data_IF_647227318428
#
_entry.id   IF_647227318428
#
_cell.length_a   1.000
_cell.length_b   1.000
_cell.length_c   1.000
_cell.angle_alpha   90.00
_cell.angle_beta   90.00
_cell.angle_gamma   90.00
#
_symmetry.space_group_name_H-M   'P 1'
#
loop_
_entity.id
_entity.type
_entity.pdbx_description
1 polymer ?
#
# COMPACT_ATOMS: atom_id res chain seq x y z
N UNK A 1 -33.50 9.05 -3.39
CA UNK A 1 -32.62 9.98 -1.68
C UNK A 1 -33.24 11.14 -1.87
N UNK A 2 -33.21 11.62 -0.72
CA UNK A 2 -33.88 13.17 -0.09
C UNK A 2 -32.18 13.75 -0.93
N UNK A 3 -32.59 14.75 -1.41
CA UNK A 3 -31.64 15.37 -1.74
C UNK A 3 -30.29 16.07 -0.84
N UNK A 4 -30.60 16.41 0.10
CA UNK A 4 -29.65 16.61 1.24
C UNK A 4 -29.08 14.84 1.41
N UNK A 5 -29.21 13.78 1.24
CA UNK A 5 -28.63 12.81 1.60
C UNK A 5 -28.15 12.68 0.69
N UNK A 6 -28.11 12.84 -0.68
CA UNK A 6 -27.47 12.91 -1.52
C UNK A 6 -26.21 13.80 -1.70
N UNK A 7 -26.39 15.03 -1.44
CA UNK A 7 -25.03 15.59 -1.16
C UNK A 7 -24.11 15.20 0.11
N UNK A 8 -24.53 14.91 1.14
CA UNK A 8 -24.17 14.17 2.27
C UNK A 8 -23.26 12.80 1.57
N UNK A 9 -23.81 12.13 1.18
CA UNK A 9 -23.11 10.77 0.06
C UNK A 9 -22.34 11.00 -0.61
N UNK A 10 -22.16 12.19 -1.47
CA UNK A 10 -21.20 13.06 -2.24
C UNK A 10 -20.43 12.89 -2.16
N UNK A 11 -20.39 14.04 -0.81
CA UNK A 11 -19.24 14.72 -0.28
C UNK A 11 -18.39 13.42 0.35
N UNK A 12 -19.11 12.48 1.33
CA UNK A 12 -18.18 12.03 1.84
C UNK A 12 -17.65 10.65 1.05
N UNK A 13 -18.29 10.48 -0.51
CA UNK A 13 -17.62 9.68 -1.69
C UNK A 13 -16.42 10.31 -1.73
N UNK A 14 -16.35 11.87 -1.71
CA UNK A 14 -15.39 12.81 -2.59
C UNK A 14 -13.97 12.90 -1.59
N UNK A 15 -14.55 12.76 -0.31
CA UNK A 15 -13.94 12.46 0.75
C UNK A 15 -13.05 11.53 1.09
N UNK A 16 -13.83 10.80 0.54
CA UNK A 16 -12.98 9.00 0.97
C UNK A 16 -11.73 8.83 -0.23
N UNK A 17 -12.49 9.34 -1.19
CA UNK A 17 -11.83 8.92 -2.56
C UNK A 17 -10.31 9.73 -2.39
N UNK A 18 -10.28 11.10 -1.96
CA UNK A 18 -9.39 11.62 -1.92
C UNK A 18 -8.56 11.44 -0.62
N UNK A 19 -8.91 10.90 0.41
CA UNK A 19 -8.24 10.59 1.58
C UNK A 19 -7.50 8.82 1.03
N UNK A 20 -8.05 8.14 0.18
CA UNK A 20 -7.31 6.67 -0.32
C UNK A 20 -6.37 7.14 -1.50
N UNK A 21 -6.63 8.09 -2.42
CA UNK A 21 -5.56 8.60 -3.37
C UNK A 21 -4.36 9.01 -2.46
N UNK A 22 -4.26 9.60 -1.42
CA UNK A 22 -3.47 10.44 -1.08
C UNK A 22 -2.94 9.09 -0.03
N UNK A 23 -3.41 8.45 0.13
CA UNK A 23 -2.71 7.52 1.35
C UNK A 23 -2.11 6.29 0.47
N UNK A 24 -2.60 6.14 -0.75
CA UNK A 24 -1.88 5.47 -1.88
C UNK A 24 -0.91 5.54 -2.66
N UNK A 25 -0.65 7.38 -2.07
CA UNK A 25 0.37 8.08 -3.14
C UNK A 25 1.73 8.61 -1.64
N UNK A 26 1.08 8.11 -0.56
CA UNK A 26 1.90 9.14 0.58
C UNK A 26 3.46 7.90 0.64
N UNK A 27 4.47 8.68 1.01
CA UNK A 27 6.10 7.80 0.76
C UNK A 27 5.96 7.38 1.93
N UNK A 28 6.45 5.94 1.73
CA UNK A 28 6.31 5.20 2.88
C UNK A 28 5.94 3.01 2.04
N UNK A 29 5.89 3.19 0.87
CA UNK A 29 5.68 2.15 0.07
C UNK A 29 7.07 2.24 0.07
N UNK A 30 8.21 0.94 0.69
CA UNK A 30 9.25 1.16 -0.16
C UNK A 30 9.20 0.00 -1.57
N UNK A 31 10.47 -0.10 -2.28
CA UNK A 31 10.48 -0.34 -3.11
C UNK A 31 9.95 -1.95 -3.24
N UNK A 32 11.00 -2.22 -2.25
CA UNK A 32 10.41 -3.75 -1.69
C UNK A 32 9.21 -4.39 -1.26
N UNK A 33 8.24 -3.12 -1.27
CA UNK A 33 6.93 -3.33 -1.37
C UNK A 33 5.97 -4.05 -2.44
N UNK A 34 7.01 -3.81 -3.47
CA UNK A 34 6.33 -3.78 -5.24
C UNK A 34 7.63 -5.68 -6.03
N UNK A 35 8.12 -5.54 -4.37
CA UNK A 35 8.87 -7.10 -4.95
C UNK A 35 8.68 -7.94 -4.23
N UNK A 36 7.86 -9.33 -4.82
CA UNK A 36 7.99 -10.70 -4.16
C UNK A 36 8.55 -11.88 -4.22
N UNK A 37 9.75 -12.12 -3.61
CA UNK A 37 10.29 -13.45 -3.58
C UNK A 37 12.11 -12.89 -4.06
N UNK A 38 13.17 -13.51 -3.13
CA UNK A 38 14.17 -13.50 -3.43
C UNK A 38 15.06 -12.23 -4.59
N UNK A 39 16.05 -11.67 -3.79
CA UNK A 39 16.29 -11.14 -5.20
C UNK A 39 17.07 -11.68 -6.38
N UNK A 40 16.45 -10.57 -7.41
CA UNK A 40 16.19 -11.21 -9.09
C UNK A 40 15.39 -12.01 -9.89
N UNK A 41 14.19 -12.21 -9.24
CA UNK A 41 13.30 -12.90 -9.57
C UNK A 41 12.25 -12.04 -10.48
N UNK A 42 12.14 -10.64 -9.80
CA UNK A 42 11.40 -9.87 -10.69
C UNK A 42 9.70 -9.84 -11.01
N UNK A 43 9.31 -10.86 -9.95
CA UNK A 43 8.14 -10.95 -9.46
C UNK A 43 7.61 -10.11 -8.17
N UNK A 44 6.60 -9.18 -9.22
CA UNK A 44 6.23 -7.71 -8.62
C UNK A 44 4.73 -7.97 -7.93
N UNK A 45 4.15 -8.05 -6.80
CA UNK A 45 3.47 -8.22 -6.42
C UNK A 45 3.14 -6.80 -5.64
N UNK A 46 2.32 -5.76 -6.75
CA UNK A 46 1.62 -4.60 -5.94
C UNK A 46 0.49 -5.01 -4.97
N UNK A 47 0.74 -4.70 -3.68
CA UNK A 47 -0.62 -5.05 -2.73
C UNK A 47 -1.33 -4.25 -2.50
N UNK A 48 -2.50 -4.30 -3.78
CA UNK A 48 -3.87 -3.88 -3.56
C UNK A 48 -5.01 -3.53 -2.81
N UNK A 49 -4.20 -4.52 -1.39
CA UNK A 49 -5.56 -4.35 -0.51
C UNK A 49 -5.86 -3.01 0.39
N UNK A 50 -4.39 -2.19 0.21
CA UNK A 50 -5.05 -0.78 0.82
C UNK A 50 -6.19 0.73 0.02
N UNK A 51 -6.03 0.00 -1.29
CA UNK A 51 -7.13 0.34 -2.08
C UNK A 51 -8.41 0.33 -1.81
N UNK A 52 -8.19 -1.17 -1.66
CA UNK A 52 -10.17 -2.22 -1.25
C UNK A 52 -10.56 -1.45 -0.19
N UNK A 53 -9.48 -1.41 0.99
CA UNK A 53 -10.19 -1.38 2.48
C UNK A 53 -11.05 -0.11 2.74
N UNK A 54 -10.14 0.81 2.13
CA UNK A 54 -11.32 2.49 2.08
C UNK A 54 -12.54 2.08 1.65
N UNK A 55 -12.23 2.24 0.20
CA UNK A 55 -13.61 1.85 -0.36
C UNK A 55 -14.57 0.38 0.45
N UNK A 56 -13.95 -0.35 0.79
CA UNK A 56 -15.10 -1.58 1.63
C UNK A 56 -15.67 -1.11 3.08
N UNK A 57 -14.23 -0.21 3.51
CA UNK A 57 -15.54 1.06 4.87
C UNK A 57 -16.54 1.98 4.45
N UNK A 58 -16.21 2.16 3.25
CA UNK A 58 -16.96 3.48 3.01
C UNK A 58 -18.63 2.43 2.44
N UNK A 59 -18.41 1.63 1.78
CA UNK A 59 -19.68 0.77 1.71
C UNK A 59 -20.30 0.09 2.63
N UNK A 60 -19.42 -0.32 3.48
CA UNK A 60 -20.13 -0.54 4.73
C UNK A 60 -20.98 0.57 5.66
N UNK A 61 -20.23 1.73 5.63
CA UNK A 61 -20.78 2.75 6.72
C UNK A 61 -22.23 2.69 5.83
N UNK A 62 -22.49 2.77 4.25
CA UNK A 62 -23.69 3.25 3.49
C UNK A 62 -24.34 2.20 3.97
N UNK A 63 -24.16 0.46 3.90
CA UNK A 63 -25.35 -0.41 4.46
C UNK A 63 -25.57 -0.10 5.73
N UNK A 64 -24.90 0.85 7.09
CA UNK A 64 -25.32 0.64 8.49
C UNK A 64 -26.33 2.13 8.43
N UNK A 65 -25.87 2.93 6.84
CA UNK A 65 -27.19 4.12 6.86
C UNK A 65 -28.25 3.96 5.91
N UNK A 66 -28.90 2.31 5.68
CA UNK A 66 -29.34 2.04 4.74
C UNK A 66 -31.15 2.15 4.87
N UNK A 67 -31.22 2.85 6.16
CA UNK A 67 -32.43 3.79 6.59
C UNK A 67 -32.74 5.31 5.48
N UNK A 68 -31.29 5.74 5.15
CA UNK A 68 -31.65 6.59 4.32
C UNK A 68 -31.73 6.40 2.85
N UNK A 69 -31.91 5.72 2.48
CA UNK A 69 -31.81 4.69 1.43
C UNK A 69 -33.61 4.69 0.90
N UNK A 70 -34.19 4.86 -0.03
CA UNK A 70 -35.38 5.24 -0.88
C UNK A 70 -35.76 3.71 -1.06
N UNK A 71 -35.01 2.64 -1.54
CA UNK A 71 -35.04 1.39 -1.98
C UNK A 71 -33.93 0.23 -1.81
N UNK A 72 -33.72 -0.76 -1.76
CA UNK A 72 -32.96 -1.51 -1.35
C UNK A 72 -31.70 -1.60 -2.54
N UNK A 73 -32.20 -1.55 -3.79
CA UNK A 73 -31.78 -1.75 -5.83
C UNK A 73 -30.94 -0.32 -5.18
N UNK A 74 -31.63 1.00 -4.91
CA UNK A 74 -30.75 2.25 -4.60
C UNK A 74 -29.73 2.60 -4.36
N UNK A 75 -29.67 1.46 -3.02
CA UNK A 75 -28.70 1.26 -1.98
C UNK A 75 -27.47 0.63 -2.75
N UNK A 76 -27.96 -0.34 -2.99
CA UNK A 76 -26.82 -1.49 -3.87
C UNK A 76 -26.30 -0.51 -5.07
N UNK A 77 -26.80 0.12 -5.83
CA UNK A 77 -26.43 1.12 -6.76
C UNK A 77 -25.12 1.86 -6.00
N UNK A 78 -25.77 2.29 -5.62
CA UNK A 78 -25.27 3.64 -4.72
C UNK A 78 -23.69 3.16 -4.44
N UNK A 79 -23.78 2.16 -3.45
CA UNK A 79 -22.60 1.30 -2.95
C UNK A 79 -21.77 1.06 -3.72
N UNK A 80 -21.77 -0.04 -4.93
CA UNK A 80 -21.56 -0.29 -5.89
C UNK A 80 -20.12 0.71 -6.74
N UNK A 81 -21.19 1.87 -7.12
CA UNK A 81 -20.87 3.07 -7.54
C UNK A 81 -19.68 3.67 -6.32
N UNK A 82 -20.02 4.06 -5.58
CA UNK A 82 -18.95 4.37 -4.46
C UNK A 82 -17.73 3.72 -4.18
N UNK A 83 -18.16 2.21 -4.29
CA UNK A 83 -16.90 1.50 -4.25
C UNK A 83 -16.23 1.50 -5.43
N UNK A 84 -16.42 1.34 -6.28
CA UNK A 84 -15.37 1.49 -7.79
C UNK A 84 -14.85 3.02 -7.62
N UNK A 85 -15.52 4.01 -7.29
CA UNK A 85 -14.91 5.43 -7.55
C UNK A 85 -13.91 5.49 -6.00
N UNK A 86 -14.08 5.27 -5.23
CA UNK A 86 -13.10 4.88 -4.43
C UNK A 86 -11.41 3.63 -4.53
N UNK A 87 -12.09 3.00 -4.90
CA UNK A 87 -10.60 2.04 -5.14
C UNK A 87 -10.63 2.74 -6.74
N UNK A 88 -11.02 3.35 -7.47
CA UNK A 88 -10.42 3.62 -8.66
C UNK A 88 -9.27 5.03 -8.25
N UNK A 89 -9.72 6.30 -7.20
CA UNK A 89 -9.43 7.02 -6.86
C UNK A 89 -7.86 6.35 -6.15
N UNK A 90 -7.63 5.52 -5.18
CA UNK A 90 -6.72 4.72 -4.42
C UNK A 90 -5.96 3.93 -5.88
N UNK A 91 -6.12 3.63 -6.50
CA UNK A 91 -5.30 2.86 -7.42
C UNK A 91 -4.51 4.20 -8.57
N UNK A 92 -5.24 5.34 -8.84
CA UNK A 92 -4.53 6.20 -9.35
C UNK A 92 -3.53 6.53 -8.22
N UNK A 93 -3.45 7.16 -7.10
CA UNK A 93 -2.76 7.16 -6.18
C UNK A 93 -1.52 6.53 -6.44
N UNK A 94 -1.63 5.09 -6.20
CA UNK A 94 -0.53 4.19 -6.75
C UNK A 94 -0.11 3.81 -7.51
N UNK A 95 -0.38 4.09 -8.96
CA UNK A 95 -0.14 4.11 -9.92
C UNK A 95 1.08 5.35 -10.79
N UNK A 96 0.32 6.65 -9.46
CA UNK A 96 1.11 7.66 -9.31
C UNK A 96 2.63 7.78 -8.73
N UNK A 97 2.52 7.19 -7.61
CA UNK A 97 3.57 6.43 -7.08
C UNK A 97 4.77 6.02 -7.48
N UNK A 98 4.04 4.61 -8.15
CA UNK A 98 5.05 3.79 -8.89
C UNK A 98 5.74 4.49 -10.24
N UNK A 99 5.38 5.33 -10.85
CA UNK A 99 5.66 6.23 -11.85
C UNK A 99 6.97 6.55 -11.44
N UNK A 100 6.54 7.83 -10.14
CA UNK A 100 7.61 8.69 -9.36
C UNK A 100 8.96 7.49 -8.84
N UNK A 101 8.72 6.41 -8.53
CA UNK A 101 9.55 5.56 -8.22
C UNK A 101 10.49 5.03 -8.95
N UNK A 102 9.89 4.31 -10.18
CA UNK A 102 10.65 4.11 -11.74
C UNK A 102 11.47 5.59 -11.72
N UNK A 103 11.03 6.75 -12.05
CA UNK A 103 11.86 7.98 -12.50
C UNK A 103 12.98 8.07 -11.52
N UNK A 104 12.93 7.67 -10.60
CA UNK A 104 13.87 7.91 -9.14
C UNK A 104 14.82 6.53 -8.98
N UNK A 105 14.65 5.67 -9.59
CA UNK A 105 15.68 4.38 -9.95
C UNK A 105 16.09 5.09 -11.13
N UNK A 106 15.98 5.67 -12.09
CA UNK A 106 16.32 5.47 -13.66
C UNK A 106 17.61 7.12 -12.94
N UNK A 107 17.44 8.14 -11.94
CA UNK A 107 18.20 9.06 -11.32
C UNK A 107 19.56 8.21 -10.55
N UNK A 108 19.08 7.75 -10.10
CA UNK A 108 20.09 6.89 -8.91
C UNK A 108 21.42 6.36 -9.45
N UNK A 109 20.41 5.13 -10.59
CA UNK A 109 21.28 4.09 -11.04
C UNK A 109 22.71 5.58 -12.31
N UNK A 110 22.29 6.29 -12.85
CA UNK A 110 23.15 7.52 -13.09
C UNK A 110 24.28 8.19 -12.68
N UNK A 111 23.58 8.09 -11.08
CA UNK A 111 24.38 9.17 -10.11
C UNK A 111 25.21 7.87 -9.08
N UNK A 112 24.49 6.65 -8.88
CA UNK A 112 25.59 5.81 -8.76
C UNK A 112 26.66 4.95 -9.12
N UNK A 113 27.74 4.88 -9.59
CA UNK A 113 28.33 3.77 -10.98
C UNK A 113 27.67 2.24 -10.52
N UNK A 114 27.80 1.51 -11.13
CA UNK A 114 27.35 0.13 -10.86
C UNK A 114 28.35 -0.72 -10.31
N UNK A 115 29.67 -0.29 -10.83
CA UNK A 115 30.64 -0.30 -10.14
C UNK A 115 31.50 -0.20 -8.71
N UNK A 116 30.32 0.30 -7.70
CA UNK A 116 30.27 0.23 -6.88
C UNK A 116 29.20 -0.27 -6.02
N UNK A 117 28.22 -1.24 -6.58
CA UNK A 117 27.37 -2.33 -6.03
C UNK A 117 27.82 -3.43 -6.58
N UNK A 118 28.77 -3.68 -7.53
CA UNK A 118 28.95 -4.98 -7.55
C UNK A 118 29.80 -5.54 -6.41
N UNK A 119 30.41 -4.73 -5.72
CA UNK A 119 31.62 -5.13 -4.75
C UNK A 119 30.86 -5.28 -3.16
N UNK A 120 29.67 -5.22 -3.22
CA UNK A 120 28.78 -5.47 -2.20
C UNK A 120 28.58 -7.02 -1.44
N UNK A 121 28.50 -7.99 -2.25
CA UNK A 121 28.24 -9.12 -2.14
C UNK A 121 29.55 -10.08 -1.59
N UNK A 122 30.85 -9.69 -1.92
CA UNK A 122 31.67 -10.42 -1.53
C UNK A 122 32.76 -9.89 0.29
N UNK A 123 32.35 -8.93 0.32
CA UNK A 123 32.81 -8.12 1.70
C UNK A 123 31.70 -7.83 2.22
N UNK A 124 30.64 -8.71 2.94
CA UNK A 124 29.87 -8.53 4.31
C UNK A 124 31.36 -8.52 5.51
N UNK A 125 31.57 -7.42 5.61
CA UNK A 125 31.95 -7.22 6.71
C UNK A 125 30.96 -8.00 8.13
N UNK A 126 31.84 -8.66 8.68
CA UNK A 126 31.18 -9.41 10.05
C UNK A 126 31.24 -8.72 10.98
N UNK A 127 30.27 -7.76 10.99
CA UNK A 127 29.96 -6.79 12.21
C UNK A 127 29.12 -7.86 13.05
N UNK A 128 30.30 -8.60 13.91
CA UNK A 128 30.27 -9.44 14.72
C UNK A 128 29.91 -8.44 16.06
N UNK A 129 28.61 -8.53 16.43
CA UNK A 129 28.01 -7.72 17.71
C UNK A 129 28.42 -8.89 18.62
N UNK A 130 29.58 -8.61 18.98
CA UNK A 130 30.14 -8.82 20.98
C UNK A 130 29.45 -7.80 21.60
N UNK A 131 28.27 -7.75 22.24
CA UNK A 131 27.68 -7.73 23.29
C UNK A 131 26.84 -7.96 23.52
N UNK A 132 26.37 -9.19 24.46
CA UNK A 132 25.77 -9.59 25.78
C UNK A 132 25.16 -11.24 25.76
N UNK A 133 25.79 -11.73 26.87
CA UNK A 133 25.40 -12.59 27.41
C UNK A 133 24.13 -13.63 27.40
N UNK A 134 24.45 -15.04 27.52
CA UNK A 134 23.64 -15.69 28.47
C UNK A 134 24.76 -17.02 28.28
N UNK A 135 24.96 -17.40 30.03
CA UNK A 135 25.69 -18.69 30.03
C UNK A 135 24.75 -19.68 30.43
N UNK A 136 25.31 -20.90 29.89
CA UNK A 136 24.64 -22.28 30.15
C UNK A 136 25.92 -22.93 30.39
N UNK A 137 26.01 -23.44 31.03
CA UNK A 137 27.02 -24.70 31.34
C UNK A 137 25.99 -25.69 31.57
N UNK A 138 26.55 -27.53 30.33
CA UNK A 138 26.40 -28.66 30.31
C UNK A 138 28.00 -29.31 29.42
N UNK A 139 28.61 -30.49 30.18
CA UNK A 139 29.60 -31.16 29.55
C UNK A 139 28.95 -32.27 28.57
N UNK A 140 30.04 -32.22 28.05
CA UNK A 140 30.69 -34.08 27.09
C UNK A 140 31.55 -33.83 26.02
N UNK A 141 32.30 -34.16 25.89
CA UNK A 141 33.59 -35.48 26.18
C UNK A 141 34.48 -35.39 26.26
N UNK A 142 35.43 -35.98 26.93
CA UNK A 142 36.26 -36.87 26.70
C UNK A 142 36.79 -38.36 27.99
#
# INVERSE_FOLDING_TARGET
MDPVALVIVLTGISLAGLFNYILNRAAGAEPEDFEIGPNGMGIRCDCFMNVIIIAAIAVLAMALSSAAFSSRLELYVTATLAFVAIALSGLLGRRRRYNEWREMEDILERVVPGDYLDMTEEDMVDVRSDDDDEDYDDDTQF
#
